data_IF_086459729028
#
_entry.id   IF_086459729028
#
_cell.length_a   1.000
_cell.length_b   1.000
_cell.length_c   1.000
_cell.angle_alpha   90.00
_cell.angle_beta   90.00
_cell.angle_gamma   90.00
#
_symmetry.space_group_name_H-M   'P 1'
#
loop_
_entity.id
_entity.type
_entity.pdbx_description
1 polymer ?
#
# COMPACT_ATOMS: atom_id res chain seq x y z
N UNK A 1 6.84 -17.85 -19.90
CA UNK A 1 6.85 -17.37 -19.94
C UNK A 1 6.40 -16.65 -17.84
N UNK A 2 7.56 -16.50 -17.15
CA UNK A 2 7.24 -16.64 -15.78
C UNK A 2 6.55 -15.15 -15.47
N UNK A 3 5.14 -14.79 -15.15
CA UNK A 3 5.03 -13.79 -14.49
C UNK A 3 5.46 -13.23 -13.07
N UNK A 4 5.95 -13.02 -12.76
CA UNK A 4 6.77 -12.89 -11.56
C UNK A 4 5.17 -12.46 -10.87
N UNK A 5 5.09 -12.98 -9.56
CA UNK A 5 3.96 -12.37 -9.05
C UNK A 5 4.26 -10.67 -8.27
N UNK A 6 3.25 -10.07 -8.36
CA UNK A 6 3.51 -8.65 -8.11
C UNK A 6 3.95 -9.02 -6.56
N UNK A 7 4.52 -8.65 -6.10
CA UNK A 7 4.89 -8.22 -4.22
C UNK A 7 4.04 -6.94 -3.91
N UNK A 8 2.96 -7.54 -3.04
CA UNK A 8 2.68 -6.30 -2.35
C UNK A 8 2.46 -6.32 -0.74
N UNK A 9 3.37 -4.96 -0.16
CA UNK A 9 3.67 -4.69 1.17
C UNK A 9 1.87 -4.25 1.74
N UNK A 10 1.63 -4.70 2.31
CA UNK A 10 0.37 -4.04 3.40
C UNK A 10 0.73 -3.28 4.19
N UNK A 11 0.41 -2.10 4.47
CA UNK A 11 0.58 -1.66 5.77
C UNK A 11 -0.47 -0.45 6.41
N UNK A 12 -1.43 -1.34 7.78
CA UNK A 12 -2.44 -1.25 8.42
C UNK A 12 -2.03 -1.21 10.07
N UNK A 13 -2.70 -0.64 10.81
CA UNK A 13 -2.94 -0.91 11.99
C UNK A 13 -3.25 -1.58 13.01
N UNK A 14 -4.32 -1.84 11.85
CA UNK A 14 -5.96 -2.82 12.66
C UNK A 14 -5.65 -4.07 11.71
N UNK A 15 -5.72 -5.04 13.00
CA UNK A 15 -5.20 -6.30 12.61
C UNK A 15 -6.51 -7.27 11.56
N UNK A 16 -7.78 -6.64 11.75
CA UNK A 16 -8.66 -7.49 10.87
C UNK A 16 -8.51 -6.69 9.64
N UNK A 17 -8.85 -5.18 9.17
CA UNK A 17 -8.66 -4.74 8.21
C UNK A 17 -7.06 -5.09 7.08
N UNK A 18 -6.26 -5.60 7.92
CA UNK A 18 -5.04 -6.20 7.65
C UNK A 18 -5.19 -7.16 7.35
N UNK A 19 -5.31 -8.04 7.93
CA UNK A 19 -5.75 -9.50 7.59
C UNK A 19 -6.99 -9.85 6.45
N UNK A 20 -8.10 -8.92 6.73
CA UNK A 20 -8.73 -9.00 5.20
C UNK A 20 -8.20 -8.44 3.81
N UNK A 21 -7.65 -7.29 3.65
CA UNK A 21 -6.96 -6.92 2.51
C UNK A 21 -6.03 -7.76 2.17
N UNK A 22 -5.42 -8.30 3.37
CA UNK A 22 -4.23 -9.52 2.60
C UNK A 22 -4.74 -10.50 1.82
N UNK A 23 -6.09 -11.35 2.77
CA UNK A 23 -6.51 -12.02 2.11
C UNK A 23 -7.06 -12.07 0.75
N UNK A 24 -7.64 -10.82 0.55
CA UNK A 24 -8.35 -10.66 -0.99
C UNK A 24 -7.46 -10.49 -1.64
N UNK A 25 -6.44 -10.05 -1.44
CA UNK A 25 -4.78 -9.76 -2.38
C UNK A 25 -4.58 -11.17 -2.63
N UNK A 26 -4.38 -12.12 -1.29
CA UNK A 26 -3.51 -12.94 -1.90
C UNK A 26 -4.27 -14.20 -2.85
N UNK A 27 -5.73 -13.94 -2.84
CA UNK A 27 -6.61 -14.76 -3.06
C UNK A 27 -6.49 -14.28 -4.62
N UNK A 28 -6.41 -13.09 -5.01
CA UNK A 28 -6.12 -12.74 -6.41
C UNK A 28 -5.08 -12.78 -7.04
N UNK A 29 -4.03 -13.64 -6.61
CA UNK A 29 -2.93 -14.17 -6.93
C UNK A 29 -1.42 -13.14 -7.08
N UNK A 30 -1.89 -12.61 -5.94
CA UNK A 30 -0.57 -11.48 -5.25
C UNK A 30 0.43 -11.62 -4.52
N UNK A 31 1.83 -11.64 -4.36
CA UNK A 31 2.23 -12.17 -3.45
C UNK A 31 2.07 -10.92 -1.80
N UNK A 32 1.78 -11.19 -1.27
CA UNK A 32 1.50 -9.94 0.38
C UNK A 32 2.02 -10.79 1.18
N UNK A 33 2.48 -9.62 1.55
CA UNK A 33 3.21 -9.31 3.06
C UNK A 33 2.37 -8.24 3.98
N UNK A 34 2.57 -8.21 5.16
CA UNK A 34 1.91 -7.09 6.21
C UNK A 34 2.41 -6.91 6.97
N UNK A 35 2.42 -5.35 7.36
CA UNK A 35 2.82 -4.84 8.75
C UNK A 35 2.37 -3.80 9.13
N UNK A 36 2.33 -3.80 10.46
CA UNK A 36 1.32 -2.97 11.05
C UNK A 36 2.01 -1.41 10.96
N UNK A 37 2.55 -0.74 10.82
CA UNK A 37 2.81 0.46 10.22
C UNK A 37 3.94 0.42 9.87
N UNK A 38 4.52 2.29 9.67
CA UNK A 38 5.11 3.08 8.92
C UNK A 38 6.58 2.45 9.24
N UNK A 39 7.18 2.55 10.40
CA UNK A 39 8.21 1.88 11.43
C UNK A 39 8.74 0.82 10.82
N UNK A 40 7.81 -0.45 10.96
CA UNK A 40 7.41 -1.73 10.33
C UNK A 40 7.86 -1.87 9.34
N UNK A 41 7.15 -1.05 8.21
CA UNK A 41 6.93 -1.26 6.53
C UNK A 41 8.68 -0.63 6.10
N UNK A 42 9.38 0.43 6.95
CA UNK A 42 10.72 0.73 6.45
C UNK A 42 11.64 -0.61 7.03
N UNK A 43 11.80 -1.08 7.84
CA UNK A 43 12.12 -2.48 8.56
C UNK A 43 12.33 -2.93 7.48
N UNK A 44 11.22 -3.77 7.21
CA UNK A 44 10.93 -4.42 6.10
C UNK A 44 11.55 -4.42 4.61
N UNK A 45 11.57 -3.24 4.15
CA UNK A 45 11.84 -2.86 2.75
C UNK A 45 13.56 -2.40 3.27
N UNK A 46 13.95 -2.26 4.25
CA UNK A 46 15.41 -2.66 4.36
C UNK A 46 16.02 -3.80 4.14
N UNK A 47 15.10 -4.84 4.83
CA UNK A 47 15.74 -5.84 5.12
C UNK A 47 15.05 -6.76 3.75
N UNK A 48 14.15 -6.67 2.81
CA UNK A 48 13.92 -7.34 2.04
C UNK A 48 14.10 -6.48 0.70
N UNK A 49 14.12 -5.56 0.68
CA UNK A 49 14.11 -4.45 -0.48
C UNK A 49 12.73 -3.81 -0.91
N UNK A 50 12.41 -3.08 -1.89
CA UNK A 50 10.93 -2.73 -2.24
C UNK A 50 9.93 -3.83 -2.44
N UNK A 51 9.05 -3.66 -2.33
CA UNK A 51 7.88 -4.07 -2.97
C UNK A 51 7.19 -3.36 -4.22
N UNK A 52 6.91 -3.78 -5.19
CA UNK A 52 6.61 -3.49 -6.12
C UNK A 52 5.17 -2.73 -5.74
N UNK A 53 4.37 -2.84 -4.99
CA UNK A 53 3.55 -1.71 -4.36
C UNK A 53 3.20 -1.92 -3.00
N UNK A 54 2.78 -0.85 -2.39
CA UNK A 54 2.77 -0.42 -1.52
C UNK A 54 1.39 -0.05 -0.81
N UNK A 55 1.02 -0.42 0.02
CA UNK A 55 -0.99 -0.64 0.08
C UNK A 55 -0.97 0.11 1.85
N UNK A 56 -1.39 1.61 1.45
CA UNK A 56 -0.97 2.03 3.20
C UNK A 56 -2.53 2.78 3.57
N UNK A 57 -2.41 2.13 4.85
CA UNK A 57 -4.10 3.27 5.08
C UNK A 57 -3.57 4.16 6.14
N UNK A 58 -4.40 5.16 5.17
CA UNK A 58 -3.95 6.38 6.06
C UNK A 58 -5.14 6.83 6.95
N UNK A 59 -5.77 5.73 7.94
CA UNK A 59 -6.92 5.47 8.94
C UNK A 59 -5.71 6.62 9.97
N UNK A 60 -4.31 6.01 10.04
CA UNK A 60 -3.81 6.44 11.29
C UNK A 60 -3.22 7.96 11.20
N UNK A 61 -3.49 8.41 12.43
CA UNK A 61 -3.17 9.89 12.31
C UNK A 61 -1.75 10.73 12.36
N UNK A 62 -0.92 9.16 12.19
CA UNK A 62 0.41 9.96 12.37
C UNK A 62 1.07 10.08 11.42
N UNK A 63 2.08 10.60 11.56
CA UNK A 63 3.23 11.10 11.23
C UNK A 63 4.00 10.14 9.96
N UNK A 64 4.22 8.90 10.53
CA UNK A 64 4.46 7.65 9.80
C UNK A 64 4.05 7.73 8.33
N UNK A 65 2.88 7.65 7.97
CA UNK A 65 2.27 7.43 7.08
C UNK A 65 3.11 8.14 6.20
N UNK A 66 3.27 9.49 6.24
CA UNK A 66 3.68 10.43 5.44
C UNK A 66 5.22 10.31 5.46
N UNK A 67 5.93 9.76 6.09
CA UNK A 67 7.39 9.73 6.32
C UNK A 67 7.43 8.34 5.27
N UNK A 68 6.63 7.14 5.56
CA UNK A 68 7.02 6.71 4.63
C UNK A 68 6.85 6.57 2.86
N UNK A 69 5.66 7.27 2.97
CA UNK A 69 5.61 7.73 1.30
C UNK A 69 6.76 8.75 1.10
N UNK A 70 7.24 9.58 1.87
CA UNK A 70 8.63 10.70 1.19
C UNK A 70 9.70 9.52 1.10
N UNK A 71 10.11 8.51 1.74
CA UNK A 71 10.89 7.87 1.70
C UNK A 71 10.71 6.88 0.18
N UNK A 72 9.74 6.46 0.19
CA UNK A 72 9.12 6.07 -1.31
C UNK A 72 9.33 6.70 -2.41
N UNK A 73 9.60 7.92 -2.23
CA UNK A 73 9.66 8.78 -3.30
C UNK A 73 10.64 8.59 -4.11
N UNK A 74 10.48 8.10 -5.55
CA UNK A 74 11.88 8.14 -5.68
C UNK A 74 12.11 6.39 -5.99
N UNK A 75 11.52 5.81 -5.44
CA UNK A 75 11.82 4.72 -5.21
C UNK A 75 10.72 3.73 -6.26
N UNK A 76 11.08 2.51 -6.19
CA UNK A 76 10.30 1.68 -7.02
C UNK A 76 8.86 1.04 -6.83
N UNK A 77 8.68 1.53 -5.83
CA UNK A 77 7.46 0.53 -5.16
C UNK A 77 6.36 2.01 -5.42
N UNK A 78 5.11 1.62 -5.75
CA UNK A 78 3.95 2.35 -6.33
C UNK A 78 3.08 2.38 -5.00
N UNK A 79 2.61 3.48 -4.41
CA UNK A 79 1.76 3.57 -3.79
C UNK A 79 0.07 3.46 -3.90
N UNK A 80 -0.74 2.61 -3.16
CA UNK A 80 -2.12 2.65 -3.31
C UNK A 80 -2.44 3.01 -1.88
N UNK A 81 -3.11 4.11 -1.53
CA UNK A 81 -2.95 4.76 -0.28
C UNK A 81 -4.81 4.63 -0.23
N UNK A 82 -5.19 4.31 1.24
CA UNK A 82 -6.75 4.20 1.11
C UNK A 82 -6.70 5.32 2.31
N UNK A 83 -7.67 6.22 2.00
CA UNK A 83 -8.58 7.07 2.95
C UNK A 83 -9.78 7.83 3.04
N UNK A 84 -10.11 7.28 4.33
CA UNK A 84 -11.80 7.96 4.58
C UNK A 84 -11.97 9.33 4.72
N UNK A 85 -10.69 10.18 4.53
CA UNK A 85 -10.44 11.56 4.66
C UNK A 85 -9.97 12.17 3.07
N UNK A 86 -10.59 12.98 2.05
CA UNK A 86 -9.99 13.21 0.94
C UNK A 86 -9.42 14.64 1.30
N UNK A 87 -7.83 14.67 2.25
CA UNK A 87 -7.55 15.72 2.37
C UNK A 87 -6.52 15.78 1.68
N UNK A 88 -6.69 17.45 0.89
CA UNK A 88 -5.66 17.50 -0.12
C UNK A 88 -4.31 17.54 0.44
N UNK A 89 -4.44 17.13 1.65
CA UNK A 89 -2.52 17.16 2.35
C UNK A 89 -2.02 16.02 1.84
N UNK A 90 -2.88 14.66 1.57
CA UNK A 90 -2.17 13.72 1.28
C UNK A 90 -1.98 13.77 -0.25
N UNK A 91 -2.38 14.88 -0.60
CA UNK A 91 -2.22 14.63 -2.44
C UNK A 91 -0.87 15.01 -2.71
N UNK A 92 -0.39 16.16 -1.71
CA UNK A 92 0.93 16.45 -2.08
C UNK A 92 2.28 15.25 -2.11
N UNK A 93 1.63 14.23 -0.70
CA UNK A 93 3.09 13.18 -0.61
C UNK A 93 2.67 12.16 -1.34
N UNK A 94 1.84 12.19 -1.98
CA UNK A 94 1.19 11.23 -3.13
C UNK A 94 1.00 11.65 -4.51
N UNK A 95 2.23 12.18 -4.68
CA UNK A 95 2.10 12.85 -5.96
C UNK A 95 1.91 11.50 -7.23
N UNK A 96 2.52 10.43 -7.01
CA UNK A 96 2.40 9.10 -7.73
C UNK A 96 1.39 7.68 -7.09
N UNK A 97 0.82 8.07 -6.11
CA UNK A 97 0.14 7.56 -5.63
C UNK A 97 -1.46 7.40 -6.14
N UNK A 98 -1.93 6.47 -5.92
CA UNK A 98 -3.47 6.55 -6.30
C UNK A 98 -3.70 6.11 -4.58
N UNK A 99 -5.18 7.25 -4.93
CA UNK A 99 -6.12 7.50 -3.72
C UNK A 99 -7.01 6.56 -4.01
N UNK A 100 -7.73 5.74 -2.78
CA UNK A 100 -9.26 5.34 -2.92
C UNK A 100 -9.75 5.43 -1.87
N UNK A 101 -11.07 6.11 -1.76
CA UNK A 101 -11.80 6.35 -0.39
C UNK A 101 -12.29 5.20 0.13
N UNK A 102 -12.63 5.63 1.14
CA UNK A 102 -12.92 4.48 2.01
C UNK A 102 -14.60 4.62 1.73
N UNK A 103 -15.46 3.43 1.91
CA UNK A 103 -15.03 2.21 2.26
C UNK A 103 -14.79 1.87 1.11
N UNK A 104 -13.45 1.13 0.94
CA UNK A 104 -12.95 0.67 -0.35
C UNK A 104 -13.90 -0.68 -0.68
N UNK A 105 -13.92 -1.18 -2.30
CA UNK A 105 -14.51 -1.88 -2.99
C UNK A 105 -13.32 -2.24 -3.43
N UNK A 106 -13.51 -3.86 -2.99
CA UNK A 106 -12.62 -4.36 -3.65
C UNK A 106 -12.47 -4.57 -4.90
N UNK A 107 -13.06 -4.57 -5.85
CA UNK A 107 -13.05 -4.71 -6.86
C UNK A 107 -12.01 -3.24 -7.53
N UNK A 108 -12.25 -2.02 -7.16
CA UNK A 108 -11.81 -1.21 -7.10
C UNK A 108 -9.68 -1.22 -6.81
N UNK A 109 -9.80 -2.09 -5.38
CA UNK A 109 -8.44 -2.10 -5.02
C UNK A 109 -7.87 -3.03 -5.81
N UNK A 110 -7.97 -4.14 -6.22
CA UNK A 110 -7.31 -5.05 -6.53
C UNK A 110 -7.68 -4.29 -8.39
N UNK A 111 -8.28 -3.87 -8.73
CA UNK A 111 -7.92 -2.81 -9.80
C UNK A 111 -6.54 -2.08 -10.00
N UNK A 112 -6.95 -1.16 -8.93
CA UNK A 112 -5.67 0.05 -8.56
C UNK A 112 -4.15 -1.06 -8.12
N UNK A 113 -4.55 -1.77 -7.61
CA UNK A 113 -3.21 -2.54 -7.44
C UNK A 113 -2.51 -3.14 -8.50
N UNK A 114 -3.46 -4.25 -9.52
CA UNK A 114 -3.33 -4.56 -10.87
C UNK A 114 -2.44 -3.09 -11.72
N UNK A 115 -3.15 -1.97 -12.14
CA UNK A 115 -2.86 -0.93 -12.65
C UNK A 115 -1.15 -0.54 -12.25
N UNK A 116 -1.04 -0.91 -10.83
CA UNK A 116 -0.19 -0.31 -10.21
C UNK A 116 1.19 -1.20 -10.52
N UNK A 117 0.96 -2.40 -10.78
CA UNK A 117 1.85 -3.81 -11.13
C UNK A 117 2.19 -3.34 -11.84
N UNK A 118 1.66 -2.98 -12.98
CA UNK A 118 1.61 -2.96 -14.73
C UNK A 118 2.48 -1.52 -14.90
N UNK A 119 2.44 -0.79 -13.89
CA UNK A 119 3.53 0.29 -14.04
C UNK A 119 4.64 0.20 -14.49
#
# INVERSE_FOLDING_TARGET
MSTKACKILVVDDDADTREALSTALSDAGFAVEAVEGGGEALDWIQQYGEPDVILLDLRMPHIDGAQLLARLRGGRARAVVLSGDSSARLIRFARDARLLGKPVDLEELEKAVTDACAA
#
